data_IF_863888704269
#
_entry.id   IF_863888704269
#
_cell.length_a   1.000
_cell.length_b   1.000
_cell.length_c   1.000
_cell.angle_alpha   90.00
_cell.angle_beta   90.00
_cell.angle_gamma   90.00
#
_symmetry.space_group_name_H-M   'P 1'
#
loop_
_entity.id
_entity.type
_entity.pdbx_description
1 polymer ?
#
# COMPACT_ATOMS: atom_id res chain seq x y z
N UNK A 1 -39.81 -49.60 32.25
CA UNK A 1 -38.26 -49.35 31.85
C UNK A 1 -37.98 -49.07 30.18
N UNK A 2 -37.80 -48.36 29.80
CA UNK A 2 -36.93 -47.98 28.34
C UNK A 2 -35.80 -47.91 28.91
N UNK A 3 -34.91 -48.76 27.83
CA UNK A 3 -33.46 -48.51 27.56
C UNK A 3 -32.95 -47.16 27.12
N UNK A 4 -31.73 -46.32 27.66
CA UNK A 4 -31.27 -45.43 27.03
C UNK A 4 -31.34 -45.49 26.07
N UNK A 5 -30.74 -44.72 24.90
CA UNK A 5 -29.91 -44.82 23.56
C UNK A 5 -28.84 -43.58 23.77
N UNK A 6 -27.72 -44.44 24.06
CA UNK A 6 -26.26 -43.53 23.79
C UNK A 6 -26.78 -42.49 22.43
N UNK A 7 -25.57 -41.34 22.70
CA UNK A 7 -25.80 -40.65 21.26
C UNK A 7 -24.16 -41.05 20.83
N UNK A 8 -24.19 -41.42 19.27
CA UNK A 8 -22.59 -41.40 18.62
C UNK A 8 -21.53 -40.22 18.61
N UNK A 9 -20.54 -40.77 19.49
CA UNK A 9 -19.29 -39.90 19.04
C UNK A 9 -18.75 -39.77 17.51
N UNK A 10 -18.97 -38.62 17.14
CA UNK A 10 -18.44 -38.41 15.80
C UNK A 10 -17.22 -38.27 16.42
N UNK A 11 -16.29 -38.56 15.64
CA UNK A 11 -14.92 -38.33 15.13
C UNK A 11 -14.92 -37.10 14.97
N UNK A 12 -14.40 -35.92 15.21
CA UNK A 12 -14.00 -34.24 14.73
C UNK A 12 -12.17 -34.81 14.31
N UNK A 13 -12.23 -35.17 13.33
CA UNK A 13 -11.13 -35.36 12.90
C UNK A 13 -10.15 -33.96 12.85
N UNK A 14 -9.17 -33.68 14.07
CA UNK A 14 -8.43 -32.28 14.61
C UNK A 14 -7.54 -32.12 12.80
N UNK A 15 -7.82 -30.53 11.96
CA UNK A 15 -7.33 -30.37 11.13
C UNK A 15 -5.74 -30.47 11.58
N UNK A 16 -4.64 -30.69 10.70
CA UNK A 16 -3.58 -30.82 11.39
C UNK A 16 -2.26 -29.11 11.65
N UNK A 17 -1.79 -29.07 11.93
CA UNK A 17 -1.13 -28.23 12.97
C UNK A 17 -0.26 -27.32 11.52
N UNK A 18 -0.70 -26.45 11.16
CA UNK A 18 -0.24 -25.00 10.05
C UNK A 18 0.97 -25.04 10.70
N UNK A 19 2.23 -25.58 9.48
CA UNK A 19 3.86 -25.42 9.66
C UNK A 19 4.30 -23.70 10.21
N UNK A 20 5.22 -24.02 11.03
CA UNK A 20 5.55 -22.41 11.16
C UNK A 20 6.60 -22.04 9.92
N UNK A 21 6.04 -20.05 9.78
CA UNK A 21 6.38 -19.72 8.91
C UNK A 21 7.82 -19.70 8.81
N UNK A 22 8.65 -20.33 7.81
CA UNK A 22 10.24 -20.51 7.98
C UNK A 22 10.89 -19.04 7.34
N UNK A 23 11.23 -18.13 8.29
CA UNK A 23 11.91 -17.26 7.55
C UNK A 23 13.39 -17.37 6.73
N UNK A 24 13.69 -18.61 6.66
CA UNK A 24 14.99 -18.76 6.45
C UNK A 24 14.32 -19.00 4.72
N UNK A 25 13.19 -19.31 4.20
CA UNK A 25 12.84 -19.34 3.00
C UNK A 25 12.75 -17.86 2.28
N UNK A 26 12.50 -16.51 2.78
CA UNK A 26 12.67 -15.45 2.77
C UNK A 26 13.92 -14.67 2.15
N UNK A 27 14.89 -15.55 2.10
CA UNK A 27 16.61 -15.22 1.90
C UNK A 27 16.72 -15.83 0.90
N UNK A 28 15.93 -16.22 0.05
CA UNK A 28 16.54 -17.06 -1.36
C UNK A 28 16.40 -15.24 -1.91
N UNK A 29 17.26 -15.46 -2.68
CA UNK A 29 17.13 -14.05 -4.35
C UNK A 29 15.68 -14.12 -4.65
N UNK A 30 14.95 -13.39 -5.18
CA UNK A 30 13.95 -13.19 -6.00
C UNK A 30 14.24 -14.06 -7.18
N UNK A 31 13.36 -14.88 -7.69
CA UNK A 31 14.06 -15.07 -8.86
C UNK A 31 13.92 -14.28 -10.21
N UNK A 32 15.20 -15.07 -11.13
CA UNK A 32 15.70 -13.45 -11.68
C UNK A 32 14.58 -12.97 -12.58
N UNK A 33 14.81 -11.49 -12.70
CA UNK A 33 13.70 -11.09 -13.55
C UNK A 33 13.49 -11.89 -14.60
N UNK A 34 12.24 -12.08 -14.78
CA UNK A 34 12.22 -12.96 -16.31
C UNK A 34 12.47 -11.29 -17.38
N UNK A 35 13.62 -11.83 -17.79
CA UNK A 35 13.79 -10.67 -19.08
C UNK A 35 12.41 -10.95 -19.96
N UNK A 36 11.42 -9.43 -19.40
CA UNK A 36 10.29 -8.80 -20.80
C UNK A 36 9.54 -9.70 -21.35
N UNK A 37 8.86 -10.54 -21.36
CA UNK A 37 7.85 -10.54 -21.92
C UNK A 37 6.89 -9.12 -21.74
N UNK A 38 7.34 -8.14 -23.21
CA UNK A 38 6.47 -6.52 -22.61
C UNK A 38 5.14 -7.16 -22.97
N UNK A 39 4.05 -6.64 -21.85
CA UNK A 39 2.63 -7.10 -21.93
C UNK A 39 2.62 -5.60 -23.05
N UNK A 40 1.81 -5.75 -24.19
CA UNK A 40 1.51 -5.04 -25.15
C UNK A 40 0.19 -3.90 -24.57
N UNK A 41 -0.23 -4.65 -22.97
CA UNK A 41 -1.42 -3.78 -22.47
C UNK A 41 -0.84 -3.23 -21.34
N UNK A 42 0.48 -2.95 -20.75
CA UNK A 42 0.39 -1.89 -19.64
C UNK A 42 -0.09 -0.38 -19.72
N UNK A 43 0.41 0.45 -21.10
CA UNK A 43 0.15 1.48 -21.68
C UNK A 43 -1.22 1.91 -21.09
N UNK A 44 -2.30 0.77 -21.76
CA UNK A 44 -3.48 0.79 -21.60
C UNK A 44 -4.36 0.78 -20.15
N UNK A 45 -3.58 -0.40 -19.38
CA UNK A 45 -4.21 -0.46 -18.41
C UNK A 45 -3.31 0.80 -16.83
N UNK A 46 -2.70 1.47 -17.24
CA UNK A 46 -1.90 2.61 -17.07
C UNK A 46 -2.79 3.63 -17.49
N UNK A 47 -3.15 4.23 -18.13
CA UNK A 47 -4.15 5.15 -18.64
C UNK A 47 -5.72 5.07 -18.13
N UNK A 48 -6.26 3.79 -17.79
CA UNK A 48 -6.87 3.47 -17.68
C UNK A 48 -7.39 3.97 -15.61
N UNK A 49 -6.79 3.65 -14.84
CA UNK A 49 -5.89 3.64 -13.64
C UNK A 49 -6.11 4.56 -13.65
N UNK A 50 -5.79 5.83 -14.32
CA UNK A 50 -5.46 7.29 -14.16
C UNK A 50 -6.47 7.83 -14.47
N UNK A 51 -7.58 7.40 -15.60
CA UNK A 51 -8.58 8.35 -16.18
C UNK A 51 -9.99 8.15 -14.83
N UNK A 52 -10.07 7.30 -13.90
CA UNK A 52 -10.55 7.32 -12.35
C UNK A 52 -10.79 8.45 -11.82
N UNK A 53 -10.22 9.34 -12.01
CA UNK A 53 -9.78 11.04 -11.51
C UNK A 53 -9.79 12.34 -12.53
N UNK A 54 -10.49 12.58 -12.93
CA UNK A 54 -11.27 13.48 -13.72
C UNK A 54 -10.60 14.55 -13.33
N UNK A 55 -9.38 14.71 -12.15
CA UNK A 55 -9.25 16.24 -11.82
C UNK A 55 -7.84 16.53 -12.56
N UNK A 56 -7.72 17.73 -12.60
CA UNK A 56 -5.91 18.02 -13.01
C UNK A 56 -5.35 18.48 -11.95
N UNK A 57 -3.93 18.03 -12.05
CA UNK A 57 -3.25 18.91 -10.76
C UNK A 57 -2.69 20.12 -10.75
N UNK A 58 -1.67 20.56 -9.87
CA UNK A 58 -1.14 21.90 -10.08
C UNK A 58 -0.82 22.78 -11.68
N UNK A 59 -0.86 21.66 -12.62
CA UNK A 59 -0.43 22.17 -14.33
C UNK A 59 -1.96 22.59 -14.81
N UNK A 60 -2.65 21.89 -14.05
CA UNK A 60 -4.19 22.08 -15.00
C UNK A 60 -4.14 20.78 -16.18
N UNK A 61 -3.39 20.08 -16.28
CA UNK A 61 -3.34 18.98 -17.44
C UNK A 61 -4.36 18.04 -16.81
N UNK A 62 -5.26 17.78 -17.46
CA UNK A 62 -6.26 16.32 -17.89
C UNK A 62 -5.47 15.26 -17.91
N UNK A 63 -6.21 14.00 -17.89
CA UNK A 63 -6.02 12.64 -18.73
C UNK A 63 -6.86 12.91 -20.12
N UNK A 64 -7.58 13.56 -20.42
CA UNK A 64 -7.92 13.96 -21.70
C UNK A 64 -6.88 15.10 -22.00
N UNK A 65 -6.41 15.99 -22.00
CA UNK A 65 -5.82 16.93 -22.60
C UNK A 65 -4.69 15.88 -23.05
N UNK A 66 -3.96 15.18 -22.05
CA UNK A 66 -2.64 14.28 -22.96
C UNK A 66 -3.46 13.60 -23.48
N UNK A 67 -4.08 13.02 -23.66
CA UNK A 67 -4.90 11.81 -24.99
C UNK A 67 -4.88 12.98 -26.19
N UNK A 68 -5.71 13.99 -25.90
CA UNK A 68 -6.64 14.39 -27.44
C UNK A 68 -4.97 15.53 -27.91
N UNK A 69 -3.96 16.42 -27.03
CA UNK A 69 -3.31 17.24 -27.28
C UNK A 69 -2.03 16.95 -27.32
N UNK A 70 -1.60 16.10 -27.12
CA UNK A 70 -0.02 15.59 -26.51
C UNK A 70 0.37 14.19 -27.15
N UNK A 71 -0.63 13.45 -27.34
CA UNK A 71 -0.75 11.65 -27.38
C UNK A 71 -0.07 11.02 -26.48
N UNK A 72 -0.71 9.85 -26.26
CA UNK A 72 0.06 9.24 -25.20
C UNK A 72 0.68 8.43 -25.61
N UNK A 73 1.32 8.10 -26.67
CA UNK A 73 2.61 7.18 -26.48
C UNK A 73 3.93 8.26 -26.68
N UNK A 74 4.08 9.73 -27.37
CA UNK A 74 4.84 10.69 -27.17
C UNK A 74 4.71 10.92 -25.47
N UNK A 75 4.02 11.35 -24.87
CA UNK A 75 4.07 11.29 -23.70
C UNK A 75 4.38 10.45 -22.31
N UNK A 76 4.28 9.44 -22.54
CA UNK A 76 4.88 8.06 -22.03
C UNK A 76 6.35 7.56 -22.40
N UNK A 77 6.87 8.09 -23.57
CA UNK A 77 8.08 8.31 -24.01
C UNK A 77 8.92 9.40 -23.28
N UNK A 78 8.33 10.24 -23.62
CA UNK A 78 9.23 11.55 -22.91
C UNK A 78 9.58 11.14 -21.13
N UNK A 79 7.83 10.63 -20.50
CA UNK A 79 8.49 10.48 -18.79
C UNK A 79 9.60 9.19 -18.51
N UNK A 80 8.88 8.61 -19.65
CA UNK A 80 10.68 7.24 -19.44
C UNK A 80 11.66 7.83 -19.53
N UNK A 81 11.99 8.58 -20.55
CA UNK A 81 13.46 9.39 -20.92
C UNK A 81 13.49 9.90 -19.47
N UNK A 82 12.85 11.00 -18.58
CA UNK A 82 13.10 11.79 -17.35
C UNK A 82 13.48 10.67 -16.70
N UNK A 83 12.65 9.66 -16.28
CA UNK A 83 12.58 8.80 -15.04
C UNK A 83 14.08 7.92 -15.56
N UNK A 84 14.34 7.82 -16.74
CA UNK A 84 15.73 7.05 -17.24
C UNK A 84 17.00 8.15 -17.08
N UNK A 85 16.70 9.31 -17.18
CA UNK A 85 18.11 10.16 -16.62
C UNK A 85 18.14 10.52 -15.80
N UNK A 86 17.23 10.29 -14.52
CA UNK A 86 16.86 10.95 -13.28
C UNK A 86 16.77 12.01 -13.49
N UNK A 87 16.40 12.87 -14.83
CA UNK A 87 15.96 13.84 -14.56
C UNK A 87 14.21 14.51 -14.58
N UNK A 88 13.24 13.56 -13.87
CA UNK A 88 11.81 13.39 -13.48
C UNK A 88 12.03 14.16 -12.22
N UNK A 89 11.24 15.43 -11.82
CA UNK A 89 10.77 16.35 -10.49
C UNK A 89 9.44 15.99 -10.96
N UNK A 90 8.76 15.34 -9.52
CA UNK A 90 7.92 15.56 -9.24
C UNK A 90 6.66 17.18 -8.51
N UNK A 91 5.76 17.31 -9.42
CA UNK A 91 5.27 18.79 -8.47
C UNK A 91 4.44 18.45 -7.48
N UNK A 92 4.41 19.60 -6.74
CA UNK A 92 3.78 19.70 -6.00
C UNK A 92 2.07 19.02 -6.15
N UNK A 93 1.35 18.78 -4.96
CA UNK A 93 0.17 18.00 -5.28
C UNK A 93 -0.84 19.17 -4.56
N UNK A 94 -2.14 19.14 -5.69
CA UNK A 94 -3.20 20.57 -5.47
C UNK A 94 -4.30 19.81 -4.57
N UNK A 95 -3.81 20.71 -3.44
CA UNK A 95 -5.16 20.12 -2.03
C UNK A 95 -6.52 20.87 -2.20
N UNK A 96 -7.26 19.83 -2.62
CA UNK A 96 -8.95 20.45 -1.99
C UNK A 96 -9.34 19.75 -1.15
N UNK A 97 -10.41 20.62 -0.19
CA UNK A 97 -11.47 20.15 0.91
C UNK A 97 -12.67 19.32 0.14
N UNK A 98 -12.45 18.00 0.91
CA UNK A 98 -13.78 17.32 0.79
C UNK A 98 -14.70 17.07 1.77
N UNK A 99 -15.55 17.50 1.63
CA UNK A 99 -16.72 17.35 2.85
C UNK A 99 -16.76 15.75 3.68
N UNK A 100 -16.66 15.48 4.88
CA UNK A 100 -16.75 14.28 5.26
C UNK A 100 -18.08 13.99 5.94
N UNK A 101 -18.55 12.81 6.60
CA UNK A 101 -20.02 12.50 6.99
C UNK A 101 -19.93 13.59 8.63
N UNK A 102 -20.85 14.47 9.18
CA UNK A 102 -20.55 15.06 10.79
C UNK A 102 -20.01 16.30 10.15
N UNK A 103 -19.29 16.95 8.85
CA UNK A 103 -19.20 18.49 8.97
C UNK A 103 -17.85 18.53 9.16
N UNK A 104 -17.48 17.28 9.48
CA UNK A 104 -15.63 17.50 9.02
C UNK A 104 -15.12 17.61 6.97
N UNK A 105 -14.04 18.17 7.40
CA UNK A 105 -13.39 18.13 6.13
C UNK A 105 -12.25 17.23 6.05
N UNK A 106 -11.63 16.94 5.02
CA UNK A 106 -10.77 15.78 4.68
C UNK A 106 -10.11 16.60 3.46
N UNK A 107 -8.47 16.44 3.55
CA UNK A 107 -7.58 16.93 2.84
C UNK A 107 -7.57 16.28 1.67
N UNK A 108 -7.72 15.87 0.51
CA UNK A 108 -7.35 15.51 -0.61
C UNK A 108 -5.76 15.94 -1.51
N UNK A 109 -4.92 16.07 -1.73
CA UNK A 109 -3.78 15.65 -2.74
C UNK A 109 -4.34 15.23 -3.60
N UNK A 110 -4.27 16.04 -4.99
CA UNK A 110 -4.23 15.55 -6.29
C UNK A 110 -3.13 15.65 -7.00
N UNK A 111 -2.01 14.79 -7.50
CA UNK A 111 -1.00 14.78 -8.05
C UNK A 111 -1.39 15.38 -9.48
N UNK A 112 -0.46 15.34 -10.40
CA UNK A 112 -0.62 15.84 -11.51
C UNK A 112 -0.55 14.30 -12.89
N UNK A 113 -0.82 14.56 -13.72
CA UNK A 113 -1.15 12.91 -14.76
C UNK A 113 0.10 12.71 -15.12
N UNK A 114 1.52 13.24 -14.71
CA UNK A 114 2.54 12.83 -15.39
C UNK A 114 2.92 11.92 -13.71
N UNK A 115 2.53 12.34 -12.68
CA UNK A 115 2.90 12.28 -11.23
C UNK A 115 2.00 10.99 -11.09
N UNK A 116 0.88 10.89 -11.32
CA UNK A 116 0.19 9.84 -11.07
C UNK A 116 0.73 8.21 -12.00
N UNK A 117 1.18 8.72 -13.40
CA UNK A 117 1.66 7.93 -14.28
C UNK A 117 2.97 6.65 -13.70
N UNK A 118 4.16 8.13 -13.16
CA UNK A 118 5.19 7.46 -12.49
C UNK A 118 4.93 6.75 -11.07
N UNK A 119 4.25 6.95 -10.76
CA UNK A 119 3.63 7.12 -9.01
C UNK A 119 3.38 5.34 -9.20
N UNK A 120 1.96 5.32 -10.12
CA UNK A 120 1.65 4.03 -10.56
C UNK A 120 2.23 3.01 -11.56
N UNK A 121 3.51 3.56 -12.04
CA UNK A 121 4.43 2.75 -12.53
C UNK A 121 5.90 2.21 -11.19
N UNK A 122 5.70 2.73 -10.28
CA UNK A 122 6.76 2.66 -9.28
C UNK A 122 5.64 1.52 -8.60
N UNK A 123 4.42 1.76 -8.09
CA UNK A 123 3.88 0.98 -7.57
C UNK A 123 3.76 -0.50 -7.83
N UNK A 124 4.07 -1.00 -9.63
CA UNK A 124 3.37 -1.59 -10.12
C UNK A 124 4.94 -2.92 -9.53
N UNK A 125 5.73 -2.05 -9.94
CA UNK A 125 7.20 -2.98 -9.92
C UNK A 125 7.33 -3.02 -8.02
N UNK A 126 7.16 -2.09 -7.41
CA UNK A 126 7.82 -2.25 -6.03
C UNK A 126 6.30 -2.89 -5.15
N UNK A 127 5.35 -3.32 -5.20
CA UNK A 127 3.84 -4.11 -4.29
C UNK A 127 4.05 -5.22 -4.43
N UNK A 128 4.60 -6.09 -5.72
CA UNK A 128 4.92 -7.40 -5.25
C UNK A 128 6.43 -7.56 -4.48
N UNK A 129 6.94 -6.81 -4.50
CA UNK A 129 8.25 -6.81 -3.25
C UNK A 129 7.78 -7.01 -2.11
N UNK A 130 6.85 -6.20 -2.07
CA UNK A 130 6.93 -5.65 -0.13
C UNK A 130 5.28 -6.69 0.13
N UNK A 131 4.54 -7.16 -0.68
CA UNK A 131 3.62 -8.12 -0.58
C UNK A 131 4.26 -9.47 -0.02
N UNK A 132 5.29 -9.96 -0.72
CA UNK A 132 6.17 -11.18 -0.06
C UNK A 132 6.86 -11.23 1.54
N UNK A 133 6.37 -9.60 1.91
CA UNK A 133 7.19 -9.43 3.18
C UNK A 133 5.54 -8.78 4.31
N UNK A 134 4.71 -8.63 3.68
CA UNK A 134 4.04 -8.55 4.87
C UNK A 134 3.06 -9.48 5.34
N UNK A 135 2.97 -9.05 6.38
CA UNK A 135 2.32 -10.21 7.29
C UNK A 135 0.91 -10.76 6.86
N UNK A 136 0.26 -12.12 7.35
CA UNK A 136 -1.02 -12.30 7.09
C UNK A 136 -2.03 -11.49 7.71
N UNK A 137 -1.99 -11.11 8.79
CA UNK A 137 -3.06 -10.09 9.68
C UNK A 137 -2.66 -8.47 9.01
N UNK A 138 -1.62 -8.15 8.21
CA UNK A 138 -2.26 -6.66 6.74
C UNK A 138 -3.44 -7.11 6.27
N UNK A 139 -4.05 -6.84 6.12
CA UNK A 139 -5.23 -6.19 5.15
C UNK A 139 -5.81 -5.24 4.36
N UNK A 140 -5.45 -4.06 4.96
CA UNK A 140 -5.39 -2.83 4.54
C UNK A 140 -5.29 -2.56 3.12
N UNK A 141 -5.64 -1.83 1.56
CA UNK A 141 -4.63 -1.53 0.29
C UNK A 141 -4.13 -2.29 -0.11
N UNK A 142 -4.22 -3.80 0.40
CA UNK A 142 -3.40 -4.88 -0.19
C UNK A 142 -4.01 -5.68 -1.28
N UNK A 143 -3.63 -6.35 -2.73
CA UNK A 143 -4.62 -6.62 -3.55
C UNK A 143 -4.41 -8.06 -2.79
N UNK A 144 -6.15 -8.71 -3.90
CA UNK A 144 -6.40 -9.29 -3.13
C UNK A 144 -6.87 -9.34 -1.31
N UNK A 145 -7.26 -8.60 -0.49
CA UNK A 145 -7.51 -8.55 0.12
C UNK A 145 -9.00 -7.80 0.63
N UNK A 146 -9.75 -8.62 1.05
CA UNK A 146 -11.25 -7.47 1.38
C UNK A 146 -11.56 -7.19 3.09
N UNK A 147 -11.81 -6.20 3.68
CA UNK A 147 -12.59 -6.58 4.60
C UNK A 147 -13.36 -7.25 5.22
N UNK A 148 -14.02 -8.23 4.57
CA UNK A 148 -15.26 -9.39 4.86
C UNK A 148 -13.90 -10.36 4.78
N UNK A 149 -12.46 -10.66 4.30
CA UNK A 149 -11.71 -11.71 4.92
C UNK A 149 -11.10 -11.61 6.45
N UNK A 150 -11.08 -9.87 7.06
CA UNK A 150 -10.30 -9.81 7.79
C UNK A 150 -11.63 -9.56 8.84
N UNK A 151 -12.59 -10.01 8.86
CA UNK A 151 -14.07 -9.67 9.43
C UNK A 151 -14.04 -11.76 10.12
N UNK A 152 -13.85 -12.16 8.72
CA UNK A 152 -13.79 -13.61 8.65
C UNK A 152 -12.96 -14.27 9.62
N UNK A 153 -11.29 -13.39 9.38
CA UNK A 153 -10.51 -14.22 10.51
C UNK A 153 -10.99 -13.60 12.06
N UNK A 154 -11.44 -12.56 11.86
CA UNK A 154 -11.89 -12.03 13.56
C UNK A 154 -12.99 -13.04 14.21
N UNK A 155 -13.72 -13.59 13.35
CA UNK A 155 -14.70 -14.23 13.95
C UNK A 155 -14.03 -15.76 14.19
N UNK A 156 -13.47 -16.52 13.56
CA UNK A 156 -12.66 -17.31 13.48
C UNK A 156 -11.98 -17.39 14.76
N UNK A 157 -11.12 -16.52 15.48
CA UNK A 157 -10.43 -15.80 16.84
C UNK A 157 -11.35 -16.18 17.74
N UNK A 158 -12.45 -15.23 17.41
CA UNK A 158 -13.46 -15.08 18.46
C UNK A 158 -14.79 -16.40 18.82
N UNK A 159 -14.60 -17.62 17.51
CA UNK A 159 -15.32 -18.89 18.24
C UNK A 159 -14.15 -20.36 18.01
N UNK A 160 -14.89 -21.34 19.38
CA UNK A 160 -13.93 -22.58 18.92
C UNK A 160 -13.45 -22.90 17.96
N UNK A 161 -11.65 -23.21 18.05
CA UNK A 161 -10.94 -23.42 19.67
C UNK A 161 -10.57 -22.53 20.06
N UNK A 162 -10.30 -21.31 20.04
CA UNK A 162 -9.69 -20.08 20.08
C UNK A 162 -10.42 -19.36 21.26
N UNK A 163 -11.81 -18.82 21.08
CA UNK A 163 -12.63 -18.28 22.07
C UNK A 163 -11.70 -17.31 22.71
N UNK A 164 -11.65 -16.03 22.14
CA UNK A 164 -10.68 -14.64 22.33
C UNK A 164 -11.92 -14.18 22.88
N UNK A 165 -12.35 -13.28 24.08
CA UNK A 165 -13.15 -12.87 24.44
C UNK A 165 -12.62 -10.96 24.30
N UNK A 166 -11.65 -11.11 24.64
CA UNK A 166 -11.22 -9.22 24.11
C UNK A 166 -10.47 -9.44 23.50
N UNK A 167 -10.98 -8.23 22.67
CA UNK A 167 -10.44 -7.29 21.52
C UNK A 167 -10.29 -5.83 21.81
N UNK A 168 -8.88 -5.06 21.57
CA UNK A 168 -8.17 -4.16 21.88
C UNK A 168 -8.53 -3.72 19.84
N UNK A 169 -9.34 -2.20 20.12
CA UNK A 169 -9.17 -1.72 18.90
C UNK A 169 -8.58 -0.32 19.40
N UNK A 170 -7.68 -0.11 18.04
CA UNK A 170 -7.07 1.52 18.25
C UNK A 170 -6.98 2.22 16.39
N UNK A 171 -7.00 3.63 16.83
CA UNK A 171 -6.80 4.14 15.69
C UNK A 171 -5.52 4.86 15.80
N UNK A 172 -5.27 5.21 14.23
CA UNK A 172 -4.09 6.15 14.59
C UNK A 172 -4.26 7.25 13.76
N UNK A 173 -4.08 8.26 14.93
CA UNK A 173 -4.37 9.73 14.62
C UNK A 173 -3.45 10.23 12.86
N UNK A 174 -4.17 11.21 12.01
CA UNK A 174 -3.31 11.41 10.99
C UNK A 174 -2.37 10.71 10.44
N UNK A 175 -2.40 9.37 10.69
CA UNK A 175 -1.51 8.49 9.94
C UNK A 175 -0.72 8.75 8.84
N UNK A 176 -1.63 9.48 7.51
CA UNK A 176 -0.66 9.45 7.02
C UNK A 176 -0.60 10.85 6.63
N UNK A 177 -0.25 11.88 7.49
CA UNK A 177 0.21 12.59 7.76
C UNK A 177 1.74 12.80 8.91
N UNK A 178 1.64 12.19 9.22
CA UNK A 178 2.66 12.13 10.44
C UNK A 178 3.68 11.11 10.46
N UNK A 179 3.67 10.47 8.62
CA UNK A 179 4.56 9.13 8.22
C UNK A 179 5.81 10.00 8.46
N UNK A 180 6.82 9.23 9.30
CA UNK A 180 8.21 9.74 9.07
C UNK A 180 9.16 9.72 7.60
N UNK A 181 9.63 10.20 6.98
CA UNK A 181 9.63 10.39 6.15
C UNK A 181 11.21 9.33 5.83
N UNK A 182 11.87 9.79 6.97
CA UNK A 182 13.54 9.56 7.59
C UNK A 182 13.17 7.86 7.36
N UNK A 183 12.42 7.54 8.50
CA UNK A 183 12.10 5.95 8.88
C UNK A 183 11.47 4.91 7.93
N UNK A 184 10.56 5.89 7.10
CA UNK A 184 9.84 5.44 5.63
C UNK A 184 11.13 4.68 4.72
N UNK A 185 12.10 5.65 4.80
CA UNK A 185 13.13 5.65 4.05
C UNK A 185 13.77 4.75 4.24
N UNK A 186 14.17 4.38 5.22
CA UNK A 186 15.35 3.17 5.97
C UNK A 186 14.21 1.82 5.41
N UNK A 187 13.20 1.30 6.12
CA UNK A 187 12.13 0.70 5.89
C UNK A 187 12.70 0.12 3.96
N UNK A 188 12.29 1.34 2.93
CA UNK A 188 12.72 1.11 1.69
C UNK A 188 13.90 0.42 1.27
N UNK A 189 14.76 0.65 2.00
CA UNK A 189 16.16 0.29 1.55
C UNK A 189 16.55 -1.27 2.13
N UNK A 190 15.46 -1.57 3.25
CA UNK A 190 15.79 -3.36 3.83
C UNK A 190 15.25 -4.35 2.42
N UNK A 191 15.01 -3.37 0.77
CA UNK A 191 14.39 -4.22 0.12
C UNK A 191 14.76 -3.73 -1.31
N UNK A 192 15.17 -2.48 -0.99
CA UNK A 192 15.30 -1.88 -2.28
C UNK A 192 16.89 -1.04 -2.30
N UNK A 193 17.75 -1.40 -3.13
CA UNK A 193 19.05 -0.64 -3.33
C UNK A 193 19.75 -0.09 -4.21
N UNK A 194 18.38 0.08 -5.33
CA UNK A 194 18.27 0.70 -6.32
C UNK A 194 18.52 2.62 -5.78
N UNK A 195 19.70 3.54 -6.06
CA UNK A 195 19.25 4.68 -5.38
C UNK A 195 18.64 5.65 -6.47
N UNK A 196 18.49 5.38 -7.47
CA UNK A 196 17.55 6.27 -8.22
C UNK A 196 15.70 5.88 -7.92
N UNK A 197 15.78 4.63 -7.45
CA UNK A 197 14.01 4.52 -7.56
C UNK A 197 14.08 5.04 -5.66
N UNK A 198 15.10 4.87 -4.79
CA UNK A 198 14.74 5.48 -3.68
C UNK A 198 14.62 6.72 -3.33
N UNK A 199 15.37 7.70 -4.75
CA UNK A 199 15.48 9.21 -4.66
C UNK A 199 14.68 9.68 -5.66
N UNK A 200 13.56 8.64 -6.09
CA UNK A 200 12.30 9.09 -6.87
C UNK A 200 10.96 8.58 -5.74
N UNK A 201 11.67 7.86 -5.06
CA UNK A 201 10.13 8.11 -3.55
C UNK A 201 10.46 9.21 -2.71
N UNK A 202 11.64 9.70 -2.29
CA UNK A 202 11.67 10.47 -1.62
C UNK A 202 11.86 11.87 -2.46
N UNK A 203 11.66 11.81 -3.56
CA UNK A 203 11.17 13.08 -4.24
C UNK A 203 10.25 13.67 -4.50
N UNK A 204 8.94 12.28 -4.45
CA UNK A 204 7.33 12.12 -4.18
C UNK A 204 7.08 12.29 -2.66
N UNK A 205 7.28 11.99 -1.64
CA UNK A 205 6.93 12.47 -0.29
C UNK A 205 7.48 13.89 -0.14
N UNK A 206 9.00 14.44 -0.97
CA UNK A 206 8.94 16.16 -0.63
C UNK A 206 8.39 17.14 -1.43
N UNK A 207 7.84 16.43 -2.48
CA UNK A 207 7.19 16.94 -3.68
C UNK A 207 5.97 18.48 -3.24
N UNK A 208 5.61 18.16 -1.88
CA UNK A 208 4.99 19.48 -1.25
C UNK A 208 3.70 19.35 -1.92
N UNK A 209 3.04 20.77 -1.08
CA UNK A 209 1.28 20.58 -1.20
C UNK A 209 1.17 22.02 -1.44
N UNK A 210 0.19 22.10 -2.74
CA UNK A 210 -0.20 23.05 -3.12
C UNK A 210 -1.70 23.97 -3.43
N UNK A 211 -1.94 24.73 -2.50
CA UNK A 211 -3.22 25.11 -1.51
C UNK A 211 -3.25 26.86 -2.67
N UNK A 212 -4.82 26.71 -2.96
CA UNK A 212 -5.15 27.77 -3.96
C UNK A 212 -5.09 29.64 -3.02
N UNK A 213 -5.10 29.20 -1.45
CA UNK A 213 -5.58 30.72 -0.57
C UNK A 213 -4.08 30.54 0.13
N UNK A 214 -3.56 29.34 0.85
CA UNK A 214 -2.29 29.60 1.30
C UNK A 214 -1.07 29.40 0.89
N UNK A 215 -0.84 29.30 -0.77
CA UNK A 215 -0.04 28.87 -1.79
C UNK A 215 0.79 27.45 -1.48
N UNK A 216 2.45 27.21 -1.56
CA UNK A 216 2.97 26.20 -1.17
C UNK A 216 2.93 25.80 -0.03
N UNK A 217 3.56 24.86 0.49
CA UNK A 217 3.69 23.79 1.84
C UNK A 217 4.83 22.85 1.29
N UNK A 218 5.74 23.06 2.22
CA UNK A 218 6.94 21.96 2.07
C UNK A 218 5.95 20.84 2.93
N UNK A 219 6.27 19.18 2.53
CA UNK A 219 6.56 18.20 3.22
C UNK A 219 6.92 17.74 3.94
N UNK A 220 7.65 17.83 5.00
CA UNK A 220 8.39 17.39 6.45
C UNK A 220 8.30 15.76 6.58
N UNK A 221 6.79 15.63 6.45
CA UNK A 221 6.39 14.05 6.69
C UNK A 221 4.87 14.11 5.89
N UNK A 222 4.19 12.64 6.26
CA UNK A 222 3.68 12.24 5.90
C UNK A 222 3.89 12.17 4.21
N UNK A 223 2.55 11.07 3.81
CA UNK A 223 2.19 11.43 2.09
C UNK A 223 1.20 11.94 2.06
N UNK A 224 0.77 12.25 0.73
CA UNK A 224 -0.47 12.75 0.56
C UNK A 224 -1.96 12.06 0.31
N UNK A 225 -2.44 12.23 0.71
CA UNK A 225 -3.77 11.49 1.10
C UNK A 225 -4.41 11.79 -0.46
N UNK A 226 -4.51 10.44 -1.28
CA UNK A 226 -5.11 10.52 -2.71
C UNK A 226 -3.92 10.10 -3.96
N UNK A 227 -2.28 10.07 -3.33
CA UNK A 227 -1.59 9.69 -4.32
C UNK A 227 -1.50 8.27 -4.55
N UNK A 228 -1.02 8.22 -5.40
CA UNK A 228 -1.36 5.99 -6.08
C UNK A 228 0.11 5.04 -5.12
N UNK A 229 0.59 5.78 -4.90
CA UNK A 229 1.84 5.01 -4.02
C UNK A 229 1.54 5.17 -2.22
N UNK A 230 0.79 6.21 -1.93
CA UNK A 230 0.95 6.35 -0.55
C UNK A 230 0.18 5.45 -0.05
N UNK A 231 -0.54 4.74 -0.37
CA UNK A 231 -1.02 3.13 0.38
C UNK A 231 -0.33 2.15 0.44
N UNK A 232 0.77 2.32 -0.34
CA UNK A 232 1.31 1.02 -0.22
C UNK A 232 2.84 1.61 0.73
N UNK A 233 3.06 3.04 0.38
CA UNK A 233 3.85 3.33 1.55
C UNK A 233 3.35 3.60 3.05
N UNK A 234 2.30 3.70 3.38
CA UNK A 234 1.65 3.34 4.00
C UNK A 234 1.57 2.21 5.23
N UNK A 235 1.50 1.17 4.41
CA UNK A 235 1.50 0.03 4.69
C UNK A 235 3.14 -0.49 5.45
N UNK A 236 3.70 -0.45 4.45
CA UNK A 236 5.12 -0.39 4.87
C UNK A 236 5.71 0.11 5.80
N UNK A 237 5.31 1.37 6.22
CA UNK A 237 5.72 2.32 7.41
C UNK A 237 4.87 1.59 8.66
N UNK A 238 3.52 1.04 8.50
CA UNK A 238 3.32 -0.16 9.58
C UNK A 238 3.08 -1.15 9.62
N UNK A 239 3.72 -1.60 9.03
CA UNK A 239 4.59 -3.08 8.91
C UNK A 239 5.46 -3.56 10.45
N UNK A 240 6.07 -2.00 10.60
CA UNK A 240 6.73 -2.69 11.90
C UNK A 240 5.24 -2.86 13.37
N UNK A 241 4.55 -2.29 13.15
CA UNK A 241 3.27 -2.79 14.20
C UNK A 241 2.90 -4.01 13.87
N UNK A 242 3.12 -5.13 13.37
CA UNK A 242 2.62 -6.19 12.69
C UNK A 242 3.63 -7.09 13.00
N UNK A 243 5.19 -5.95 12.44
CA UNK A 243 6.30 -7.01 13.20
C UNK A 243 6.90 -7.00 14.79
N UNK A 244 6.53 -6.56 15.29
CA UNK A 244 6.33 -6.01 16.65
C UNK A 244 5.45 -7.01 17.49
N UNK A 245 4.37 -7.29 17.52
CA UNK A 245 3.02 -8.01 17.78
C UNK A 245 3.69 -9.41 17.12
N UNK A 246 3.71 -9.66 16.09
CA UNK A 246 3.97 -11.29 15.77
C UNK A 246 5.33 -11.47 16.63
N UNK A 247 6.63 -10.91 16.94
CA UNK A 247 7.31 -11.30 17.64
C UNK A 247 7.40 -11.45 18.85
N UNK A 248 6.20 -10.46 20.00
CA UNK A 248 6.03 -10.96 21.40
C UNK A 248 4.97 -11.80 21.42
N UNK A 249 4.25 -12.40 20.46
CA UNK A 249 3.28 -13.85 20.45
C UNK A 249 3.86 -14.78 20.28
N UNK A 250 5.31 -14.97 19.74
CA UNK A 250 6.15 -16.00 19.16
C UNK A 250 6.88 -15.97 20.71
N UNK A 251 7.68 -15.33 21.01
CA UNK A 251 7.77 -15.24 22.73
C UNK A 251 7.07 -15.91 23.58
N UNK A 252 5.78 -15.67 23.67
CA UNK A 252 4.63 -16.46 25.07
C UNK A 252 4.69 -17.47 24.75
N UNK A 253 4.85 -17.95 23.31
CA UNK A 253 4.57 -18.98 22.99
C UNK A 253 5.86 -20.14 23.28
N UNK A 254 7.09 -19.68 23.58
CA UNK A 254 8.50 -20.47 23.95
C UNK A 254 8.36 -20.57 25.25
N UNK A 255 7.63 -19.76 26.07
CA UNK A 255 7.82 -19.92 27.37
C UNK A 255 7.10 -21.21 27.91
N UNK A 256 7.88 -22.19 28.90
CA UNK A 256 7.33 -23.51 29.35
C UNK A 256 6.69 -23.75 30.22
#
# INVERSE_FOLDING_TARGET
MPAGTQPADHDVEAAPPRRPYDRRRARRRPPHVLESRRPRGAGRLLARRVDAARSAGVDGASAFYVEQRYGVQAFLADLRLEVKTATFQPLPVRERMIPKAGGKQRRLGIATVRDRVVQAALKLVLEPIWEADFLPCSYGFRPLRRAHDAIAEIRTFASPPHRYEWALEGDIAACFDEINHSALLDRVRLRISDRRVVALIKAFLKAGIFNTETGLRDSSAGTPQGGILSPLLANLALSVLDEHFDQRTRQTRTLP
#
